data_IF_438052499805
#
_entry.id   IF_438052499805
#
_cell.length_a   1.000
_cell.length_b   1.000
_cell.length_c   1.000
_cell.angle_alpha   90.00
_cell.angle_beta   90.00
_cell.angle_gamma   90.00
#
_symmetry.space_group_name_H-M   'P 1'
#
loop_
_entity.id
_entity.type
_entity.pdbx_description
1 polymer ?
#
# COMPACT_ATOMS: atom_id res chain seq x y z
N UNK A 1 -9.34 17.40 21.50
CA UNK A 1 -9.26 18.17 20.40
C UNK A 1 -8.11 17.47 19.41
N UNK A 2 -8.83 16.63 18.65
CA UNK A 2 -7.95 16.46 17.69
C UNK A 2 -6.92 16.70 16.93
N UNK A 3 -5.99 16.44 17.07
CA UNK A 3 -4.74 17.50 16.72
C UNK A 3 -4.74 17.48 14.82
N UNK A 4 -4.63 18.28 14.04
CA UNK A 4 -5.19 18.60 12.94
C UNK A 4 -4.62 18.31 12.16
N UNK A 5 -2.65 17.84 12.35
CA UNK A 5 -1.97 17.25 10.84
C UNK A 5 -2.38 15.93 11.43
N UNK A 6 -2.32 15.25 12.62
CA UNK A 6 -2.20 13.93 12.85
C UNK A 6 -3.13 13.28 12.41
N UNK A 7 -4.51 13.84 12.26
CA UNK A 7 -5.93 13.58 11.30
C UNK A 7 -5.60 13.47 10.34
N UNK A 8 -5.21 15.05 9.64
CA UNK A 8 -5.04 14.60 7.77
C UNK A 8 -3.89 13.68 7.54
N UNK A 9 -3.10 13.65 8.01
CA UNK A 9 -2.02 12.45 8.40
C UNK A 9 -2.75 10.86 8.10
N UNK A 10 -3.31 10.60 9.29
CA UNK A 10 -3.77 9.67 9.05
C UNK A 10 -5.54 9.51 8.10
N UNK A 11 -5.77 10.32 7.85
CA UNK A 11 -6.72 10.36 6.62
C UNK A 11 -6.26 10.29 5.35
N UNK A 12 -5.49 10.82 5.43
CA UNK A 12 -4.40 10.64 3.77
C UNK A 12 -3.63 9.18 3.87
N UNK A 13 -3.20 8.55 4.90
CA UNK A 13 -2.46 7.56 4.98
C UNK A 13 -4.00 6.15 4.63
N UNK A 14 -4.91 6.54 5.48
CA UNK A 14 -6.64 5.22 4.96
C UNK A 14 -6.61 5.44 3.14
N UNK A 15 -6.43 6.43 2.78
CA UNK A 15 -6.75 6.85 1.33
C UNK A 15 -5.51 5.61 0.60
N UNK A 16 -4.10 5.89 1.23
CA UNK A 16 -3.25 4.83 0.46
C UNK A 16 -3.49 3.53 0.98
N UNK A 17 -3.83 3.24 1.90
CA UNK A 17 -3.87 1.35 2.53
C UNK A 17 -4.69 1.36 1.75
N UNK A 18 -5.82 1.70 1.66
CA UNK A 18 -6.85 1.72 0.86
C UNK A 18 -7.13 0.66 -0.31
N UNK A 19 -6.44 2.05 -1.34
CA UNK A 19 -5.64 2.29 -2.66
C UNK A 19 -5.04 0.42 -3.06
N UNK A 20 -3.66 0.41 -1.82
CA UNK A 20 -3.20 -0.66 -1.37
C UNK A 20 -4.12 -1.99 -1.41
N UNK A 21 -4.97 -2.16 -0.61
CA UNK A 21 -5.53 -3.08 -0.78
C UNK A 21 -6.17 -3.78 -1.94
N UNK A 22 -6.73 -2.32 -3.00
CA UNK A 22 -7.86 -2.23 -3.84
C UNK A 22 -6.96 -3.20 -4.92
N UNK A 23 -5.76 -2.58 -5.21
CA UNK A 23 -4.74 -3.14 -5.70
C UNK A 23 -4.55 -5.01 -5.61
N UNK A 24 -4.26 -4.88 -4.54
CA UNK A 24 -4.25 -6.41 -4.02
C UNK A 24 -5.38 -7.57 -4.64
N UNK A 25 -6.83 -6.76 -4.64
CA UNK A 25 -8.00 -7.33 -4.83
C UNK A 25 -7.71 -7.55 -6.21
N UNK A 26 -7.32 -6.68 -6.93
CA UNK A 26 -6.89 -6.65 -8.72
C UNK A 26 -5.90 -7.68 -9.31
N UNK A 27 -5.04 -7.95 -8.33
CA UNK A 27 -3.85 -8.74 -8.30
C UNK A 27 -4.76 -9.87 -8.51
N UNK A 28 -5.42 -10.63 -7.23
CA UNK A 28 -5.96 -12.21 -7.45
C UNK A 28 -6.83 -11.76 -7.94
N UNK A 29 -7.60 -10.74 -8.59
CA UNK A 29 -9.26 -11.56 -9.90
C UNK A 29 -8.50 -11.69 -10.94
N UNK A 30 -6.97 -11.06 -11.13
CA UNK A 30 -6.48 -11.86 -12.07
C UNK A 30 -5.77 -13.13 -11.92
N UNK A 31 -5.50 -13.19 -11.08
CA UNK A 31 -4.70 -14.56 -10.87
C UNK A 31 -6.03 -15.89 -11.05
N UNK A 32 -6.95 -15.40 -10.05
CA UNK A 32 -7.90 -16.39 -10.14
C UNK A 32 -8.61 -16.58 -11.44
N UNK A 33 -8.72 -15.30 -13.04
CA UNK A 33 -8.59 -16.43 -14.44
C UNK A 33 -7.70 -17.37 -14.74
N UNK A 34 -6.42 -17.06 -13.78
CA UNK A 34 -5.34 -17.89 -14.70
C UNK A 34 -5.90 -19.57 -14.00
N UNK A 35 -6.31 -20.18 -14.73
CA UNK A 35 -6.65 -21.55 -14.43
C UNK A 35 -6.57 -22.49 -15.46
N UNK A 36 -6.78 -24.20 -15.05
CA UNK A 36 -6.51 -25.04 -15.79
C UNK A 36 -7.63 -25.58 -16.76
N UNK A 37 -8.41 -25.19 -16.38
CA UNK A 37 -9.46 -24.78 -17.51
C UNK A 37 -9.51 -23.38 -18.69
N UNK A 38 -8.73 -22.42 -17.98
CA UNK A 38 -8.48 -21.05 -19.16
C UNK A 38 -7.17 -21.57 -20.29
N UNK A 39 -6.10 -22.03 -19.40
CA UNK A 39 -4.59 -21.75 -20.49
C UNK A 39 -4.05 -23.16 -20.60
N UNK A 40 -3.52 -23.71 -20.98
CA UNK A 40 -2.59 -24.87 -21.44
C UNK A 40 -1.79 -25.11 -22.04
N UNK A 41 -0.69 -25.63 -21.83
CA UNK A 41 0.59 -25.44 -22.94
C UNK A 41 1.51 -24.80 -22.63
N UNK A 42 2.76 -25.82 -23.03
CA UNK A 42 4.19 -24.43 -22.92
C UNK A 42 4.13 -22.99 -22.39
N UNK A 43 3.77 -22.60 -23.68
CA UNK A 43 3.13 -21.07 -23.72
C UNK A 43 2.44 -20.25 -22.73
N UNK A 44 1.92 -20.97 -22.14
CA UNK A 44 0.80 -20.37 -20.90
C UNK A 44 1.51 -20.90 -19.59
N UNK A 45 2.28 -21.73 -19.40
CA UNK A 45 3.36 -21.86 -18.56
C UNK A 45 3.94 -21.01 -18.10
N UNK A 46 4.98 -20.60 -19.28
CA UNK A 46 5.61 -19.16 -19.54
C UNK A 46 4.89 -18.17 -19.18
N UNK A 47 4.06 -17.79 -19.57
CA UNK A 47 3.33 -16.33 -19.30
C UNK A 47 3.05 -16.33 -17.95
N UNK A 48 2.57 -17.37 -16.97
CA UNK A 48 2.32 -17.92 -15.76
C UNK A 48 3.37 -17.30 -14.93
N UNK A 49 4.75 -17.81 -15.42
CA UNK A 49 6.16 -17.73 -14.83
C UNK A 49 6.11 -16.14 -14.86
N UNK A 50 5.82 -15.66 -16.01
CA UNK A 50 6.20 -14.27 -15.72
C UNK A 50 5.49 -13.38 -15.28
N UNK A 51 3.94 -13.81 -14.89
CA UNK A 51 3.19 -12.95 -14.01
C UNK A 51 3.19 -13.47 -13.07
N UNK A 52 3.70 -14.40 -12.05
CA UNK A 52 3.82 -14.62 -11.06
C UNK A 52 5.27 -13.97 -10.17
N UNK A 53 6.26 -13.60 -11.47
CA UNK A 53 7.04 -12.83 -11.12
C UNK A 53 6.80 -11.09 -11.21
N UNK A 54 5.48 -10.17 -11.79
CA UNK A 54 5.11 -9.39 -11.95
C UNK A 54 4.83 -9.18 -10.13
N UNK A 55 3.68 -10.14 -9.95
CA UNK A 55 3.04 -10.39 -8.86
C UNK A 55 3.45 -9.96 -7.90
N UNK A 56 4.65 -11.18 -7.52
CA UNK A 56 5.67 -10.72 -6.63
C UNK A 56 6.41 -9.33 -6.44
N UNK A 57 6.82 -8.70 -7.49
CA UNK A 57 7.26 -7.68 -7.45
C UNK A 57 6.52 -6.75 -7.25
N UNK A 58 4.99 -6.72 -7.44
CA UNK A 58 4.05 -5.69 -7.01
C UNK A 58 3.80 -5.78 -5.70
N UNK A 59 3.69 -6.99 -5.27
CA UNK A 59 3.13 -7.33 -3.65
C UNK A 59 4.15 -6.80 -3.10
N UNK A 60 5.41 -7.09 -2.99
CA UNK A 60 6.49 -6.30 -2.56
C UNK A 60 6.93 -4.82 -2.18
N UNK A 61 6.34 -4.31 -3.16
CA UNK A 61 6.07 -2.93 -3.46
C UNK A 61 5.08 -2.30 -2.58
N UNK A 62 3.66 -3.38 -2.08
CA UNK A 62 2.87 -3.16 -1.58
C UNK A 62 2.87 -3.27 0.01
N UNK A 63 3.81 -4.53 0.37
CA UNK A 63 4.08 -4.59 1.43
C UNK A 63 4.21 -4.45 2.69
N UNK A 64 5.75 -4.70 3.90
CA UNK A 64 6.34 -3.91 4.61
C UNK A 64 7.03 -2.26 4.26
N UNK A 65 7.28 -1.61 3.23
CA UNK A 65 7.49 -0.61 2.71
C UNK A 65 6.19 0.21 3.20
N UNK A 66 4.99 -0.20 2.94
CA UNK A 66 4.40 0.57 3.14
C UNK A 66 4.26 1.27 5.01
N UNK A 67 3.82 -0.12 5.50
CA UNK A 67 3.48 -0.25 6.72
C UNK A 67 4.41 1.05 7.04
N UNK A 68 6.22 0.93 7.20
CA UNK A 68 7.18 1.52 7.76
C UNK A 68 6.75 2.99 7.63
N UNK A 69 6.35 3.20 6.17
CA UNK A 69 6.12 4.73 6.09
C UNK A 69 4.64 5.29 6.12
N UNK A 70 4.15 4.78 6.76
CA UNK A 70 2.56 5.33 7.62
C UNK A 70 3.42 5.60 8.55
N UNK A 71 4.18 4.51 9.56
CA UNK A 71 4.69 4.56 10.95
C UNK A 71 5.62 5.77 11.30
N UNK A 72 6.06 5.97 9.86
CA UNK A 72 7.50 7.20 9.58
C UNK A 72 6.40 8.44 9.93
N UNK A 73 5.03 8.17 8.82
CA UNK A 73 4.59 9.73 8.51
C UNK A 73 3.43 10.05 9.81
N UNK A 74 3.38 8.90 10.33
CA UNK A 74 2.36 9.63 11.93
C UNK A 74 3.73 9.95 12.94
N UNK A 75 4.79 9.49 13.01
CA UNK A 75 6.04 10.28 14.44
C UNK A 75 6.16 11.92 13.35
N UNK A 76 6.49 12.35 11.94
CA UNK A 76 6.69 13.20 11.80
C UNK A 76 5.35 14.45 11.88
N UNK A 77 4.43 14.21 11.72
CA UNK A 77 3.36 14.95 12.04
C UNK A 77 3.17 15.02 13.67
N UNK A 78 3.25 13.84 14.19
CA UNK A 78 3.24 14.30 15.78
C UNK A 78 4.64 14.70 16.28
N UNK A 79 5.77 15.40 15.53
CA UNK A 79 7.20 16.08 15.66
C UNK A 79 6.52 17.39 15.60
N UNK A 80 5.78 17.42 13.94
CA UNK A 80 5.57 19.26 13.44
C UNK A 80 4.35 19.74 14.66
N UNK A 81 3.53 19.09 15.07
CA UNK A 81 2.47 19.46 16.13
C UNK A 81 2.84 19.73 16.98
N UNK A 82 3.52 18.86 17.72
CA UNK A 82 4.82 19.53 19.09
C UNK A 82 5.15 20.62 18.73
N UNK A 83 6.11 20.89 17.29
CA UNK A 83 6.85 22.27 17.35
C UNK A 83 5.92 23.43 16.91
N UNK A 84 4.69 22.78 16.00
CA UNK A 84 3.36 24.89 16.45
C UNK A 84 3.22 25.05 17.37
N UNK A 85 2.57 23.64 18.17
CA UNK A 85 2.26 24.03 19.57
C UNK A 85 3.04 25.01 20.58
N UNK A 86 4.61 24.69 20.63
CA UNK A 86 5.45 25.55 21.39
C UNK A 86 5.74 26.85 20.85
N UNK A 87 5.43 26.89 19.20
CA UNK A 87 5.87 28.08 19.21
C UNK A 87 4.75 29.45 19.26
N UNK A 88 3.42 29.16 19.15
CA UNK A 88 2.18 29.45 19.74
C UNK A 88 1.94 30.32 20.98
N UNK A 89 2.90 30.03 22.11
CA UNK A 89 3.37 30.59 23.46
C UNK A 89 4.25 31.71 23.51
N UNK A 90 4.73 32.35 22.73
CA UNK A 90 5.62 33.53 22.52
C UNK A 90 4.72 34.72 21.75
#
# INVERSE_FOLDING_TARGET
MPIPFVQECNESMSIVTTAAGDIEEAIQAVLNLVGSETWTGPMATSWETDLNGFVTDARNSLGTPLDEAIETARANAREWQRESSAGAVN
#
